data_IF_573264377229
#
_entry.id   IF_573264377229
#
_cell.length_a   1.000
_cell.length_b   1.000
_cell.length_c   1.000
_cell.angle_alpha   90.00
_cell.angle_beta   90.00
_cell.angle_gamma   90.00
#
_symmetry.space_group_name_H-M   'P 1'
#
loop_
_entity.id
_entity.type
_entity.pdbx_description
1 polymer ?
#
# COMPACT_ATOMS: atom_id res chain seq x y z
N UNK A 1 -47.12 35.60 45.99
CA UNK A 1 -45.80 36.62 45.66
C UNK A 1 -44.94 37.10 46.91
N UNK A 2 -45.76 36.28 48.03
CA UNK A 2 -44.13 36.35 49.74
C UNK A 2 -43.67 34.91 49.34
N UNK A 3 -43.68 33.98 49.06
CA UNK A 3 -42.58 32.61 48.87
C UNK A 3 -42.05 33.17 47.83
N UNK A 4 -41.68 33.33 47.11
CA UNK A 4 -41.17 33.30 45.85
C UNK A 4 -39.91 34.70 46.13
N UNK A 5 -39.82 35.61 46.64
CA UNK A 5 -38.85 36.52 47.11
C UNK A 5 -37.87 35.91 48.42
N UNK A 6 -38.68 35.51 49.26
CA UNK A 6 -38.30 34.84 50.14
C UNK A 6 -37.00 33.97 49.42
N UNK A 7 -37.56 33.03 48.60
CA UNK A 7 -36.74 32.06 48.10
C UNK A 7 -35.32 32.39 47.50
N UNK A 8 -35.67 33.40 46.95
CA UNK A 8 -34.76 34.73 45.99
C UNK A 8 -33.66 35.31 46.74
N UNK A 9 -34.28 35.52 47.79
CA UNK A 9 -33.48 35.98 48.25
C UNK A 9 -32.74 35.59 49.41
N UNK A 10 -33.16 33.77 50.01
CA UNK A 10 -32.58 32.84 50.19
C UNK A 10 -31.60 32.15 49.44
N UNK A 11 -31.28 32.20 48.04
CA UNK A 11 -30.80 31.91 47.13
C UNK A 11 -29.55 32.82 46.94
N UNK A 12 -29.96 33.93 47.05
CA UNK A 12 -29.00 35.20 46.61
C UNK A 12 -28.09 35.17 47.96
N UNK A 13 -28.45 34.68 49.20
CA UNK A 13 -28.39 34.87 50.70
C UNK A 13 -26.91 33.59 50.91
N UNK A 14 -27.46 32.34 49.52
CA UNK A 14 -27.07 31.35 49.91
C UNK A 14 -25.37 31.27 48.99
N UNK A 15 -25.60 32.21 47.82
CA UNK A 15 -24.38 32.54 47.42
C UNK A 15 -23.69 33.26 47.55
N UNK A 16 -24.02 34.11 48.79
CA UNK A 16 -23.14 34.80 49.15
C UNK A 16 -22.14 34.60 50.34
N UNK A 17 -22.59 33.48 50.68
CA UNK A 17 -21.69 32.85 51.62
C UNK A 17 -20.90 31.55 50.84
N UNK A 18 -20.36 31.70 50.04
CA UNK A 18 -19.17 30.76 49.64
C UNK A 18 -18.22 30.88 50.48
N UNK A 19 -17.71 29.85 50.97
CA UNK A 19 -16.75 29.89 52.28
C UNK A 19 -15.69 29.98 51.73
N UNK A 20 -14.97 31.42 51.45
CA UNK A 20 -13.64 31.14 51.30
C UNK A 20 -12.47 30.57 52.43
N UNK A 21 -11.82 29.46 51.93
CA UNK A 21 -10.99 28.40 52.99
C UNK A 21 -9.94 28.97 52.90
N UNK A 22 -9.45 29.81 53.03
CA UNK A 22 -8.22 30.56 53.51
C UNK A 22 -6.66 30.02 53.74
N UNK A 23 -5.89 30.17 53.04
CA UNK A 23 -4.68 29.64 53.16
C UNK A 23 -4.27 29.03 54.55
N UNK A 24 -3.13 28.46 55.09
CA UNK A 24 -1.89 28.53 55.53
C UNK A 24 -0.90 29.19 55.25
N UNK A 25 -0.12 29.58 56.05
CA UNK A 25 0.68 30.83 56.28
C UNK A 25 1.96 30.09 55.66
N UNK A 26 2.65 30.70 54.30
CA UNK A 26 3.80 30.45 54.14
C UNK A 26 4.67 31.06 54.36
N UNK A 27 6.17 30.89 54.86
CA UNK A 27 7.33 31.95 54.46
C UNK A 27 7.70 32.13 52.78
N UNK A 28 7.70 33.25 52.23
CA UNK A 28 8.21 33.39 51.09
C UNK A 28 9.43 33.85 51.06
N UNK A 29 10.65 33.71 50.07
CA UNK A 29 11.95 33.93 50.06
C UNK A 29 12.52 35.28 50.41
N UNK A 30 13.22 35.62 51.26
CA UNK A 30 13.29 37.02 51.95
C UNK A 30 13.49 37.98 50.69
N UNK A 31 12.07 39.07 51.24
CA UNK A 31 12.25 39.93 50.43
C UNK A 31 12.24 41.48 51.25
N UNK A 32 13.03 42.28 51.54
CA UNK A 32 13.25 43.20 52.47
C UNK A 32 11.96 44.44 52.52
N UNK A 33 10.70 44.30 51.07
CA UNK A 33 9.81 45.23 50.88
C UNK A 33 8.41 44.97 51.96
N UNK A 34 8.19 43.37 52.96
CA UNK A 34 7.27 43.54 53.72
C UNK A 34 5.88 42.45 52.66
N UNK A 35 6.00 42.26 51.27
CA UNK A 35 5.07 42.00 50.82
C UNK A 35 5.28 40.32 50.39
N UNK A 36 4.20 39.93 49.56
CA UNK A 36 3.84 38.76 49.37
C UNK A 36 4.34 38.38 47.48
N UNK A 37 4.85 39.41 47.50
CA UNK A 37 5.68 39.61 45.45
C UNK A 37 6.88 38.02 45.90
N UNK A 38 7.25 38.01 46.72
CA UNK A 38 8.31 37.21 46.57
C UNK A 38 7.78 35.32 46.45
N UNK A 39 7.01 35.03 46.73
CA UNK A 39 6.17 33.92 46.35
C UNK A 39 5.61 33.94 45.07
N UNK A 40 5.67 34.18 44.08
CA UNK A 40 5.55 34.51 42.57
C UNK A 40 5.95 35.79 42.05
N UNK A 41 6.47 35.36 41.11
CA UNK A 41 7.24 36.97 40.45
C UNK A 41 6.22 36.77 39.28
N UNK A 42 5.19 36.21 39.16
CA UNK A 42 4.40 36.74 38.19
C UNK A 42 3.20 37.16 38.55
N UNK A 43 2.77 38.56 38.15
CA UNK A 43 1.47 39.05 39.09
C UNK A 43 0.05 38.35 38.93
N UNK A 44 0.02 37.37 38.03
CA UNK A 44 -1.58 36.50 38.17
C UNK A 44 -1.41 35.83 39.10
N UNK A 45 -0.34 35.40 39.44
CA UNK A 45 -0.50 34.12 40.78
C UNK A 45 0.02 35.17 42.19
N UNK A 46 0.61 36.62 42.31
CA UNK A 46 1.01 36.98 43.06
C UNK A 46 -0.10 37.31 44.10
N UNK A 47 -0.99 38.06 43.10
CA UNK A 47 -2.62 38.43 43.25
C UNK A 47 -3.54 37.27 44.14
N UNK A 48 -2.97 36.30 44.73
CA UNK A 48 -3.95 35.19 44.72
C UNK A 48 -3.26 35.04 46.30
N UNK A 49 -1.74 35.52 46.61
CA UNK A 49 -1.34 35.65 48.36
C UNK A 49 -1.76 37.04 48.76
N UNK A 50 -1.66 36.63 50.45
CA UNK A 50 -1.97 37.74 51.19
C UNK A 50 -1.50 37.79 52.34
N UNK A 51 -0.57 38.82 52.71
CA UNK A 51 0.16 38.58 54.17
C UNK A 51 0.36 39.63 54.51
N UNK A 52 1.10 40.05 55.89
CA UNK A 52 1.44 41.67 56.39
C UNK A 52 3.16 41.20 55.90
N UNK A 53 3.33 40.30 55.48
CA UNK A 53 4.94 40.11 55.78
C UNK A 53 5.23 39.34 54.80
N UNK A 54 6.51 39.52 53.98
CA UNK A 54 7.06 38.15 53.34
C UNK A 54 6.95 36.70 54.12
N UNK A 55 7.43 36.37 55.15
CA UNK A 55 7.57 35.41 56.26
C UNK A 55 5.89 34.81 56.35
N UNK A 56 4.68 35.73 56.04
CA UNK A 56 3.50 35.40 57.07
C UNK A 56 2.37 35.62 55.44
N UNK A 57 2.66 35.29 54.41
CA UNK A 57 1.76 34.84 53.31
C UNK A 57 0.53 34.12 52.87
N UNK A 58 -0.23 34.20 52.56
CA UNK A 58 -1.02 32.99 52.30
C UNK A 58 -2.51 33.24 51.34
N UNK A 59 -2.65 31.62 50.80
CA UNK A 59 -3.39 31.66 49.50
C UNK A 59 -4.91 32.42 50.12
N UNK A 60 -5.56 33.40 49.17
CA UNK A 60 -6.78 34.02 50.01
C UNK A 60 -7.64 32.85 50.13
N UNK A 61 -7.94 32.13 48.70
CA UNK A 61 -9.17 31.28 48.89
C UNK A 61 -8.25 29.95 48.12
N UNK A 62 -8.98 28.82 48.71
CA UNK A 62 -8.29 27.46 48.04
C UNK A 62 -9.44 26.50 47.66
N UNK A 63 -10.53 27.45 47.92
CA UNK A 63 -11.71 26.56 47.96
C UNK A 63 -12.37 26.06 46.28
N UNK A 64 -11.38 27.22 45.29
CA UNK A 64 -11.15 27.06 43.77
C UNK A 64 -9.70 26.46 43.71
N UNK A 65 -9.78 25.86 42.61
CA UNK A 65 -8.16 25.39 41.79
C UNK A 65 -8.32 26.85 41.21
N UNK A 66 -6.90 27.18 41.55
CA UNK A 66 -6.03 28.15 40.87
C UNK A 66 -5.48 27.84 39.71
N UNK A 67 -5.55 28.47 38.24
CA UNK A 67 -5.69 28.16 37.21
C UNK A 67 -3.69 27.65 37.10
N UNK A 68 -3.28 28.87 37.84
CA UNK A 68 -1.92 28.79 38.32
C UNK A 68 -1.29 27.90 39.60
N UNK A 69 -0.21 26.96 39.31
CA UNK A 69 0.57 26.47 40.79
C UNK A 69 1.33 26.55 40.68
N UNK A 70 2.06 26.76 42.19
CA UNK A 70 3.24 26.68 42.32
C UNK A 70 3.75 26.11 43.98
N UNK A 71 4.62 26.09 44.21
CA UNK A 71 5.17 25.43 45.63
C UNK A 71 4.24 26.24 46.43
N UNK A 72 4.39 27.30 46.78
CA UNK A 72 3.73 28.01 47.73
C UNK A 72 2.00 28.08 47.74
N UNK A 73 1.50 27.93 46.28
CA UNK A 73 0.30 26.99 46.89
C UNK A 73 -0.50 26.34 46.96
N UNK A 74 0.67 24.99 46.96
CA UNK A 74 0.85 23.50 46.50
C UNK A 74 0.92 23.94 48.39
N UNK A 75 1.54 23.96 49.05
CA UNK A 75 1.90 23.95 51.01
C UNK A 75 0.94 25.03 51.44
N UNK A 76 0.44 26.61 51.20
CA UNK A 76 -0.71 26.84 51.28
C UNK A 76 -2.03 26.06 51.52
N UNK A 77 -2.34 25.69 50.32
CA UNK A 77 -3.78 25.00 50.24
C UNK A 77 -3.65 24.18 50.77
N UNK A 78 -2.90 23.09 51.42
CA UNK A 78 -2.56 21.25 51.74
C UNK A 78 -3.27 21.44 52.82
N UNK A 79 -4.32 20.14 53.22
CA UNK A 79 -4.93 20.12 54.25
C UNK A 79 -6.18 20.55 55.04
N UNK A 80 -6.39 21.47 53.94
CA UNK A 80 -7.85 22.53 54.24
C UNK A 80 -8.94 21.96 53.98
N UNK A 81 -9.43 21.28 54.89
CA UNK A 81 -11.03 20.82 54.96
C UNK A 81 -11.91 22.12 54.18
N UNK A 82 -12.51 21.50 53.00
CA UNK A 82 -13.56 22.33 52.23
C UNK A 82 -12.79 23.03 50.81
N UNK A 83 -11.67 23.07 50.80
CA UNK A 83 -10.44 23.01 49.82
C UNK A 83 -10.73 22.33 48.18
N UNK A 84 -10.55 22.97 47.47
CA UNK A 84 -9.85 21.72 46.26
C UNK A 84 -8.53 21.01 46.63
N UNK A 85 -9.10 19.48 46.86
CA UNK A 85 -8.56 18.58 47.57
C UNK A 85 -6.65 18.73 46.34
N UNK A 86 -5.90 19.53 46.85
CA UNK A 86 -5.02 19.30 46.20
C UNK A 86 -4.41 18.12 46.98
N UNK A 87 -3.65 17.35 45.97
CA UNK A 87 -2.84 15.80 46.54
C UNK A 87 -2.02 15.84 47.29
N UNK A 88 -1.31 17.04 47.58
CA UNK A 88 0.13 17.47 48.34
C UNK A 88 0.39 18.52 48.71
N UNK A 89 1.78 18.66 49.48
CA UNK A 89 2.46 19.66 49.81
C UNK A 89 3.36 20.43 49.02
N UNK A 90 3.80 19.47 47.84
CA UNK A 90 4.50 19.88 46.86
C UNK A 90 4.48 19.77 45.04
N UNK A 91 5.13 21.02 44.86
CA UNK A 91 4.59 21.18 43.30
C UNK A 91 5.37 20.51 42.38
N UNK A 92 4.70 19.96 41.56
CA UNK A 92 5.60 19.38 40.66
C UNK A 92 5.38 19.68 38.86
N UNK A 93 6.15 20.57 38.30
CA UNK A 93 6.08 21.40 37.36
C UNK A 93 5.80 20.41 36.31
N UNK A 94 5.93 18.94 35.88
CA UNK A 94 5.64 18.15 35.16
C UNK A 94 4.32 17.89 34.74
N UNK A 95 3.30 17.80 35.57
CA UNK A 95 2.04 17.47 35.69
C UNK A 95 1.15 19.17 35.51
N UNK A 96 2.13 20.11 36.09
CA UNK A 96 1.33 21.37 36.89
C UNK A 96 0.21 20.81 38.05
N UNK A 97 0.74 19.92 38.82
CA UNK A 97 -0.03 19.78 40.03
C UNK A 97 0.73 19.21 41.50
N UNK A 98 -0.14 19.58 42.79
CA UNK A 98 0.29 19.60 43.65
C UNK A 98 0.45 17.97 44.18
N UNK A 99 1.69 17.39 44.72
CA UNK A 99 1.75 15.93 45.01
C UNK A 99 1.91 15.58 46.50
N UNK A 100 1.50 14.63 46.59
CA UNK A 100 1.82 14.39 48.26
C UNK A 100 3.11 13.90 48.79
N UNK A 101 4.28 13.75 47.77
CA UNK A 101 5.38 13.02 47.62
C UNK A 101 5.82 13.29 46.13
N UNK A 102 7.26 14.03 46.73
CA UNK A 102 7.88 13.82 44.55
C UNK A 102 8.28 12.92 43.99
N UNK A 103 8.01 12.37 43.11
CA UNK A 103 7.87 11.27 42.15
C UNK A 103 9.77 11.12 42.52
N UNK A 104 10.03 9.60 42.75
CA UNK A 104 11.23 8.91 42.91
C UNK A 104 12.57 9.49 42.46
N UNK A 105 12.46 9.65 41.32
CA UNK A 105 13.43 10.56 40.40
C UNK A 105 13.85 11.70 40.64
N UNK A 106 13.20 12.56 41.62
CA UNK A 106 13.32 13.87 42.29
C UNK A 106 13.94 14.41 43.10
N UNK A 107 14.34 15.59 43.41
CA UNK A 107 14.81 16.19 44.85
C UNK A 107 13.71 17.08 45.10
N UNK A 108 13.73 17.44 46.69
CA UNK A 108 12.60 18.91 47.04
C UNK A 108 13.84 19.59 46.88
N UNK A 109 13.45 21.40 46.32
CA UNK A 109 14.16 22.13 46.76
C UNK A 109 12.71 22.97 46.93
N UNK A 110 13.10 23.75 47.77
CA UNK A 110 11.70 24.90 47.76
C UNK A 110 10.46 24.62 47.55
N UNK A 111 10.13 23.18 48.64
CA UNK A 111 9.16 22.57 48.00
C UNK A 111 8.41 22.38 46.77
N UNK A 112 9.23 22.52 45.20
CA UNK A 112 9.27 21.73 44.39
C UNK A 112 9.24 20.50 44.26
N UNK A 113 9.15 20.20 43.16
CA UNK A 113 9.84 18.49 42.69
C UNK A 113 10.45 19.05 41.80
N UNK A 114 12.06 19.04 41.60
CA UNK A 114 12.99 19.15 40.77
C UNK A 114 13.54 17.61 40.51
N UNK A 115 13.51 17.34 39.24
CA UNK A 115 13.98 15.97 38.40
C UNK A 115 15.46 15.78 38.39
N UNK A 116 15.82 14.54 38.78
CA UNK A 116 17.08 14.63 38.99
C UNK A 116 17.55 14.27 37.39
N UNK A 117 18.07 15.06 36.73
CA UNK A 117 18.19 14.93 35.16
C UNK A 117 19.05 13.23 34.87
N UNK A 118 18.02 12.56 34.23
CA UNK A 118 18.73 11.25 33.89
C UNK A 118 19.37 11.01 32.37
N UNK A 119 20.20 11.02 32.36
CA UNK A 119 20.95 10.81 31.09
C UNK A 119 20.74 9.58 30.16
N UNK A 120 20.69 10.03 28.96
CA UNK A 120 20.30 8.62 28.09
C UNK A 120 21.10 7.98 27.60
N UNK A 121 21.13 6.56 27.31
CA UNK A 121 22.39 6.24 26.47
C UNK A 121 23.01 6.63 25.34
N UNK A 122 24.10 5.86 25.29
CA UNK A 122 24.81 6.26 23.94
C UNK A 122 24.25 5.97 22.33
N UNK A 123 24.15 7.04 21.59
CA UNK A 123 23.57 7.01 20.59
C UNK A 123 24.79 7.24 19.32
N UNK A 124 24.37 6.55 18.33
CA UNK A 124 25.69 7.36 17.15
C UNK A 124 24.62 7.81 16.52
N UNK A 125 25.03 9.42 15.99
CA UNK A 125 24.42 10.28 15.55
C UNK A 125 24.92 11.40 15.23
N UNK A 126 26.64 12.03 15.45
CA UNK A 126 26.94 12.89 15.21
C UNK A 126 27.16 12.58 14.12
N UNK A 127 27.10 14.28 13.37
CA UNK A 127 27.76 14.33 11.67
C UNK A 127 29.28 14.33 11.85
N UNK A 128 30.03 14.67 12.34
CA UNK A 128 31.22 14.98 12.86
C UNK A 128 31.25 15.14 14.16
N UNK A 129 32.66 14.68 14.40
CA UNK A 129 33.36 14.70 15.32
C UNK A 129 33.57 15.90 16.67
N UNK A 130 32.74 16.67 16.71
CA UNK A 130 32.61 17.86 18.02
C UNK A 130 31.82 17.84 17.99
N UNK A 131 29.83 17.91 17.72
CA UNK A 131 28.89 18.08 18.17
C UNK A 131 27.75 17.28 18.04
N UNK A 132 26.78 17.41 18.14
CA UNK A 132 25.77 16.26 18.33
C UNK A 132 24.72 17.13 17.29
N UNK A 133 25.32 17.73 16.18
CA UNK A 133 24.06 18.61 14.96
C UNK A 133 23.58 17.22 14.07
N UNK A 134 23.94 16.36 13.79
CA UNK A 134 23.24 14.87 13.60
C UNK A 134 22.06 14.34 13.91
N UNK A 135 22.04 14.68 15.53
CA UNK A 135 20.77 13.77 16.44
C UNK A 135 19.40 14.23 16.62
N UNK A 136 19.16 15.37 15.27
CA UNK A 136 18.03 15.81 15.30
C UNK A 136 17.78 16.89 14.01
N UNK A 137 16.29 16.74 13.59
CA UNK A 137 15.81 17.52 12.38
C UNK A 137 15.56 19.02 12.42
N UNK A 138 15.44 19.75 13.73
CA UNK A 138 15.99 21.12 14.03
C UNK A 138 16.97 21.19 15.49
N UNK A 139 17.47 22.45 15.77
CA UNK A 139 18.38 23.03 16.29
C UNK A 139 17.87 22.86 17.56
N UNK A 140 16.46 22.69 18.30
CA UNK A 140 16.41 22.25 19.41
C UNK A 140 15.75 20.93 19.91
N UNK A 141 16.01 20.03 19.04
CA UNK A 141 16.03 18.65 19.04
C UNK A 141 17.52 18.65 19.65
N UNK A 142 18.54 19.22 18.46
CA UNK A 142 20.10 18.89 18.67
C UNK A 142 20.66 19.37 19.59
N UNK A 143 20.01 20.22 20.58
CA UNK A 143 20.45 20.83 21.34
C UNK A 143 20.22 19.89 22.91
N UNK A 144 19.45 18.91 22.95
CA UNK A 144 18.91 18.07 23.79
C UNK A 144 20.20 17.05 24.10
N UNK A 145 21.36 16.79 23.58
CA UNK A 145 21.99 15.90 23.58
C UNK A 145 23.35 16.62 23.54
N UNK A 146 24.43 15.89 24.45
CA UNK A 146 25.41 16.15 25.24
C UNK A 146 26.68 14.96 23.99
N UNK A 147 27.25 15.85 23.16
CA UNK A 147 28.61 15.11 22.74
C UNK A 147 29.30 14.57 23.77
N UNK A 148 29.89 12.84 23.42
CA UNK A 148 30.52 12.24 24.10
C UNK A 148 32.05 11.90 23.80
N UNK A 149 31.81 11.60 22.46
CA UNK A 149 33.03 11.03 21.52
C UNK A 149 32.51 10.53 19.99
N UNK A 150 33.64 11.30 19.35
CA UNK A 150 33.34 10.67 18.00
C UNK A 150 32.16 10.84 17.27
N UNK A 151 31.40 9.97 17.22
CA UNK A 151 30.26 10.22 16.40
C UNK A 151 28.62 9.76 17.43
N UNK A 152 29.42 9.56 18.59
CA UNK A 152 28.57 9.52 19.71
C UNK A 152 27.95 10.89 20.67
N UNK A 153 26.80 10.60 21.05
CA UNK A 153 25.90 11.60 21.24
C UNK A 153 25.11 10.46 22.73
N UNK A 154 24.73 11.92 23.59
CA UNK A 154 23.73 11.28 24.68
C UNK A 154 22.83 12.09 24.84
N UNK A 155 21.58 11.98 25.28
CA UNK A 155 20.43 12.32 25.27
C UNK A 155 20.33 13.21 27.17
N UNK A 156 20.30 14.16 26.44
CA UNK A 156 20.66 15.25 28.42
C UNK A 156 19.59 14.89 29.77
N UNK A 157 18.62 14.95 29.03
CA UNK A 157 17.51 14.21 30.38
C UNK A 157 16.27 13.62 29.77
N UNK A 158 16.29 12.35 30.28
CA UNK A 158 15.17 11.52 30.03
C UNK A 158 14.47 11.20 31.03
N UNK A 159 14.82 12.20 32.06
CA UNK A 159 13.14 12.26 33.19
C UNK A 159 11.47 13.25 32.66
N UNK A 160 12.44 13.80 31.64
CA UNK A 160 11.03 14.18 31.37
C UNK A 160 10.94 14.35 29.58
N UNK A 161 9.05 13.77 29.08
CA UNK A 161 9.23 14.18 27.72
C UNK A 161 9.65 15.36 27.54
N UNK A 162 10.28 15.41 26.04
CA UNK A 162 10.49 16.79 24.98
C UNK A 162 9.05 17.02 24.49
N UNK A 163 9.01 18.34 23.77
CA UNK A 163 7.46 19.00 23.47
C UNK A 163 7.87 18.29 22.13
N UNK A 164 8.94 17.61 21.69
CA UNK A 164 9.79 16.81 20.01
C UNK A 164 10.07 16.18 20.44
N UNK A 165 9.69 14.67 19.32
CA UNK A 165 10.64 13.51 19.22
C UNK A 165 11.54 13.16 18.44
N UNK A 166 12.17 12.34 18.51
CA UNK A 166 13.17 12.37 17.18
C UNK A 166 13.55 10.63 17.94
N UNK A 167 13.92 9.73 17.01
CA UNK A 167 14.11 8.53 16.99
C UNK A 167 15.90 8.12 17.69
N UNK A 168 16.10 9.00 18.11
CA UNK A 168 17.44 9.45 18.40
C UNK A 168 17.25 9.88 20.25
N UNK A 169 16.44 10.45 20.27
CA UNK A 169 15.85 10.44 21.64
C UNK A 169 14.83 8.91 21.97
N UNK A 170 13.96 8.40 21.21
CA UNK A 170 13.22 7.39 21.65
C UNK A 170 14.75 6.02 21.95
N UNK A 171 15.62 6.32 20.92
CA UNK A 171 16.73 5.10 21.19
C UNK A 171 17.22 5.06 22.40
N UNK A 172 17.35 7.10 23.02
CA UNK A 172 18.63 7.14 24.11
C UNK A 172 17.76 6.98 25.48
N UNK A 173 16.72 6.96 25.69
CA UNK A 173 15.62 7.16 26.25
C UNK A 173 14.94 5.81 26.89
N UNK A 174 14.91 4.48 25.73
CA UNK A 174 14.86 3.37 26.04
C UNK A 174 14.77 2.85 26.82
N UNK A 175 14.74 2.46 28.05
CA UNK A 175 14.78 1.06 29.04
C UNK A 175 16.01 1.76 29.80
N UNK A 176 16.19 2.94 30.06
CA UNK A 176 17.03 3.79 30.88
C UNK A 176 16.33 3.95 32.26
N UNK A 177 16.85 3.63 33.21
CA UNK A 177 16.39 3.33 34.61
C UNK A 177 15.97 4.71 35.44
N UNK A 178 14.92 5.15 35.33
CA UNK A 178 14.13 6.70 35.74
C UNK A 178 13.77 7.18 34.51
N UNK A 179 13.78 6.83 33.35
CA UNK A 179 13.43 7.11 32.10
C UNK A 179 11.49 7.69 31.84
N UNK A 180 11.38 8.58 31.79
CA UNK A 180 9.80 8.78 31.68
C UNK A 180 9.22 8.23 30.61
N UNK A 181 7.86 7.77 31.59
CA UNK A 181 6.91 6.76 30.88
C UNK A 181 7.01 6.27 29.57
N UNK A 182 6.77 7.99 28.98
CA UNK A 182 6.84 8.19 27.47
C UNK A 182 7.72 7.27 26.70
N UNK A 183 8.74 7.11 27.15
CA UNK A 183 9.85 6.53 26.39
C UNK A 183 10.07 5.04 27.00
N UNK A 184 9.40 4.48 28.04
CA UNK A 184 9.35 2.80 28.15
C UNK A 184 8.68 2.16 27.30
N UNK A 185 7.92 2.61 26.23
CA UNK A 185 7.25 2.04 25.09
C UNK A 185 8.02 1.33 24.10
N UNK A 186 9.18 2.26 23.69
CA UNK A 186 9.89 1.89 22.42
C UNK A 186 11.22 2.16 21.96
N UNK A 187 11.73 1.76 21.51
CA UNK A 187 13.26 2.71 20.87
C UNK A 187 12.76 3.31 19.60
N UNK A 188 11.95 3.29 18.93
CA UNK A 188 11.82 4.14 17.64
C UNK A 188 10.60 5.38 17.97
N UNK A 189 10.80 5.92 16.37
CA UNK A 189 10.16 7.26 16.86
C UNK A 189 9.27 7.13 15.64
N UNK A 190 7.65 7.14 15.74
CA UNK A 190 6.37 7.02 14.73
C UNK A 190 6.12 8.76 14.58
N UNK A 191 6.37 9.18 13.45
CA UNK A 191 6.25 10.51 13.16
C UNK A 191 4.32 11.16 13.28
N UNK A 192 4.00 10.04 12.80
CA UNK A 192 2.15 10.27 12.95
C UNK A 192 1.76 10.18 14.37
N UNK A 193 2.42 9.73 15.22
CA UNK A 193 1.71 10.14 16.24
C UNK A 193 2.49 10.68 17.49
N UNK A 194 3.83 11.41 16.92
CA UNK A 194 4.66 11.77 17.61
C UNK A 194 5.19 11.31 19.14
N UNK A 195 5.39 10.11 18.97
CA UNK A 195 5.81 8.92 20.22
C UNK A 195 6.51 7.96 19.93
N UNK A 196 7.44 7.39 21.36
CA UNK A 196 8.14 6.29 21.23
C UNK A 196 7.54 5.01 21.01
N UNK A 197 7.59 3.90 20.23
CA UNK A 197 6.95 2.99 19.89
C UNK A 197 7.86 1.55 20.14
N UNK A 198 7.56 0.17 20.64
CA UNK A 198 8.29 -0.88 20.55
C UNK A 198 8.48 -1.80 19.08
N UNK A 199 7.82 -1.16 17.72
CA UNK A 199 7.44 -1.51 16.71
C UNK A 199 6.98 -0.97 15.75
N UNK A 200 7.25 -0.46 14.47
CA UNK A 200 7.30 0.44 13.68
C UNK A 200 6.18 -0.18 13.02
N UNK A 201 4.68 0.03 12.78
CA UNK A 201 3.58 -0.67 12.13
C UNK A 201 3.55 -1.08 10.86
N UNK A 202 3.12 -1.84 10.66
CA UNK A 202 2.69 -2.53 9.29
C UNK A 202 2.52 -1.62 8.11
N UNK A 203 3.47 -1.60 7.26
CA UNK A 203 3.85 -0.84 6.17
C UNK A 203 5.24 0.50 6.48
N UNK A 204 5.65 0.57 7.86
CA UNK A 204 6.71 1.13 8.23
C UNK A 204 8.03 0.58 8.77
N UNK A 205 9.38 0.86 8.70
CA UNK A 205 10.53 0.32 9.05
C UNK A 205 11.57 1.47 9.28
N UNK A 206 12.23 1.22 10.52
CA UNK A 206 12.90 2.20 11.41
C UNK A 206 14.27 1.61 10.08
N UNK A 207 14.68 3.70 10.30
CA UNK A 207 15.81 4.17 9.49
C UNK A 207 16.90 4.16 10.10
N UNK A 208 17.76 4.38 9.97
CA UNK A 208 19.42 4.33 10.51
C UNK A 208 19.17 5.49 11.94
N UNK A 209 18.19 6.60 11.86
CA UNK A 209 18.01 7.68 12.99
C UNK A 209 16.83 6.91 13.87
N UNK A 210 16.68 5.93 13.81
CA UNK A 210 15.44 5.12 14.10
C UNK A 210 13.94 5.36 14.27
N UNK A 211 14.04 6.12 13.50
CA UNK A 211 12.65 6.55 12.42
C UNK A 211 11.81 5.80 12.09
N UNK A 212 10.46 5.29 12.43
CA UNK A 212 9.82 4.67 11.77
C UNK A 212 9.35 5.41 10.53
N UNK A 213 10.07 5.13 8.89
CA UNK A 213 9.63 5.99 8.01
C UNK A 213 9.09 4.30 6.79
N UNK A 214 8.19 5.12 6.37
CA UNK A 214 7.85 4.23 5.23
C UNK A 214 8.90 3.94 3.75
N UNK A 215 9.08 2.55 4.39
CA UNK A 215 9.50 1.57 3.46
C UNK A 215 9.34 1.75 1.95
N UNK A 216 10.07 2.75 1.55
CA UNK A 216 9.96 2.81 -0.16
C UNK A 216 10.41 1.90 -0.54
N UNK A 217 9.48 0.53 -0.97
CA UNK A 217 9.88 -0.92 -1.24
C UNK A 217 9.67 -0.65 -2.87
N UNK A 218 10.70 0.05 -3.40
CA UNK A 218 10.42 0.04 -5.02
C UNK A 218 10.43 -1.22 -5.75
N UNK A 219 9.43 -0.89 -6.96
CA UNK A 219 9.29 -2.25 -7.60
C UNK A 219 10.57 -2.02 -9.21
N UNK A 220 10.60 -3.19 -9.58
CA UNK A 220 10.98 -3.43 -10.87
C UNK A 220 10.74 -2.09 -11.78
N UNK A 221 11.70 -1.85 -12.97
CA UNK A 221 11.21 -0.87 -13.87
C UNK A 221 10.11 -1.31 -14.77
N UNK A 222 9.20 -0.75 -15.62
CA UNK A 222 8.39 -0.79 -16.41
C UNK A 222 8.40 0.57 -17.22
N UNK A 223 8.43 -0.47 -19.09
CA UNK A 223 8.69 0.82 -19.71
C UNK A 223 7.51 1.57 -19.81
N UNK A 224 6.24 2.09 -19.07
CA UNK A 224 5.60 3.28 -19.33
C UNK A 224 5.70 5.01 -18.97
N UNK A 225 7.17 5.39 -19.21
CA UNK A 225 7.19 6.46 -18.54
C UNK A 225 7.37 6.95 -19.95
N UNK A 226 7.32 8.23 -20.00
CA UNK A 226 8.23 9.13 -20.98
C UNK A 226 9.08 9.99 -20.44
N UNK A 227 10.13 10.48 -21.76
CA UNK A 227 11.15 11.32 -21.73
C UNK A 227 10.68 12.53 -21.19
N UNK A 228 11.12 13.51 -20.48
CA UNK A 228 10.98 15.10 -20.42
C UNK A 228 12.56 15.94 -19.59
N UNK A 229 12.32 16.67 -20.48
CA UNK A 229 13.40 17.74 -19.91
C UNK A 229 12.76 18.82 -18.99
N UNK A 230 12.81 19.14 -17.78
CA UNK A 230 14.33 18.49 -17.04
C UNK A 230 13.91 16.86 -16.31
N UNK A 231 12.67 16.83 -16.09
CA UNK A 231 12.32 15.17 -15.68
C UNK A 231 10.99 14.80 -16.34
N UNK A 232 10.81 13.73 -16.59
CA UNK A 232 9.65 13.06 -17.10
C UNK A 232 8.69 12.17 -16.83
N UNK A 233 8.10 11.70 -17.04
CA UNK A 233 6.24 11.64 -16.47
C UNK A 233 5.96 10.05 -16.53
N UNK A 234 5.16 9.62 -15.45
CA UNK A 234 4.35 8.16 -15.99
C UNK A 234 3.30 8.16 -15.92
N UNK A 235 2.65 9.08 -16.79
CA UNK A 235 1.39 9.06 -17.40
C UNK A 235 0.74 8.13 -17.83
N UNK A 236 1.44 7.40 -18.55
CA UNK A 236 0.92 5.91 -19.89
C UNK A 236 1.25 4.93 -19.01
N UNK A 237 1.62 4.83 -17.06
CA UNK A 237 1.72 3.48 -16.00
C UNK A 237 0.16 3.25 -15.73
N UNK A 238 -0.58 4.11 -15.91
CA UNK A 238 -1.93 3.81 -15.62
C UNK A 238 -3.11 4.87 -16.26
N UNK A 239 -4.76 4.58 -16.65
CA UNK A 239 -5.57 4.92 -16.78
C UNK A 239 -6.32 6.05 -16.15
N UNK A 240 -5.60 6.02 -15.03
CA UNK A 240 -6.23 7.49 -13.90
C UNK A 240 -5.18 7.64 -12.53
N UNK A 241 -4.98 9.36 -12.80
CA UNK A 241 -4.19 9.76 -11.87
C UNK A 241 -3.70 8.99 -10.62
N UNK A 242 -4.85 8.38 -9.84
CA UNK A 242 -4.96 7.64 -8.69
C UNK A 242 -3.67 6.81 -8.98
N UNK A 243 -3.69 5.61 -9.74
CA UNK A 243 -2.68 4.74 -10.54
C UNK A 243 -1.19 5.01 -11.34
N UNK A 244 -1.42 6.36 -11.84
CA UNK A 244 0.01 7.39 -12.25
C UNK A 244 0.78 7.83 -10.95
N UNK A 245 0.01 8.20 -9.84
CA UNK A 245 1.00 8.35 -8.70
C UNK A 245 1.50 7.49 -7.92
N UNK A 246 1.17 6.38 -8.05
CA UNK A 246 2.04 5.00 -7.36
C UNK A 246 3.27 4.60 -8.26
N UNK A 247 3.71 5.55 -9.27
CA UNK A 247 5.13 5.47 -9.59
C UNK A 247 6.44 6.99 -10.42
N UNK A 248 7.28 6.38 -9.90
CA UNK A 248 7.98 7.10 -9.81
C UNK A 248 8.86 7.34 -11.33
N UNK A 249 9.29 8.22 -12.07
CA UNK A 249 9.65 7.94 -13.31
C UNK A 249 11.65 8.13 -12.80
N UNK A 250 12.08 7.38 -13.64
CA UNK A 250 13.20 7.22 -13.77
C UNK A 250 13.99 7.49 -14.89
N UNK A 251 14.97 8.14 -14.91
CA UNK A 251 15.80 8.85 -15.90
C UNK A 251 15.59 8.75 -17.28
N UNK A 252 15.74 7.00 -17.51
CA UNK A 252 15.69 6.50 -18.63
C UNK A 252 14.20 6.10 -19.27
N UNK A 253 13.48 6.89 -19.40
CA UNK A 253 12.00 6.83 -19.57
C UNK A 253 11.40 5.71 -18.83
N UNK A 254 11.62 5.13 -18.47
CA UNK A 254 10.95 3.62 -17.32
C UNK A 254 10.36 4.00 -15.60
N UNK A 255 9.47 3.69 -15.18
CA UNK A 255 8.99 4.17 -14.29
C UNK A 255 8.75 2.77 -13.26
N UNK A 256 8.83 3.44 -11.77
CA UNK A 256 8.76 1.96 -10.64
C UNK A 256 7.92 2.46 -9.66
N UNK A 257 7.04 1.33 -9.35
CA UNK A 257 6.54 1.77 -8.40
C UNK A 257 7.40 2.08 -6.74
N UNK A 258 6.54 3.01 -6.59
CA UNK A 258 7.40 3.91 -5.24
C UNK A 258 7.19 2.91 -3.58
N UNK A 259 5.89 1.98 -3.64
CA UNK A 259 5.98 1.13 -2.29
C UNK A 259 5.04 -0.24 -2.88
N UNK A 260 5.66 -1.13 -3.35
CA UNK A 260 5.31 -2.34 -3.18
C UNK A 260 4.47 -3.34 -1.99
N UNK A 261 4.88 -2.82 -0.71
CA UNK A 261 4.64 -3.23 0.51
C UNK A 261 3.48 -2.89 0.98
N UNK A 262 2.32 -2.02 -0.42
CA UNK A 262 0.80 -2.13 0.27
C UNK A 262 0.34 -2.17 -0.76
N UNK A 263 -0.91 -2.75 -0.59
CA UNK A 263 -1.92 -2.67 -1.80
C UNK A 263 -2.90 -1.52 -2.21
N UNK A 264 -2.83 -0.76 -2.86
CA UNK A 264 -3.62 -0.05 -2.86
C UNK A 264 -4.88 -0.58 -3.59
N UNK A 265 -6.40 0.16 -3.43
CA UNK A 265 -7.81 0.16 -3.60
C UNK A 265 -7.91 -0.24 -5.11
N UNK A 266 -6.92 0.38 -5.91
CA UNK A 266 -7.06 0.16 -7.35
C UNK A 266 -5.60 -0.12 -8.07
N UNK A 267 -5.42 -0.79 -8.74
CA UNK A 267 -4.12 -1.68 -9.58
C UNK A 267 -4.02 -2.20 -10.63
N UNK A 268 -3.31 -2.07 -11.97
CA UNK A 268 -3.35 -2.55 -12.78
C UNK A 268 -1.74 -3.68 -13.50
N UNK A 269 -1.88 -4.03 -14.54
CA UNK A 269 -0.48 -4.80 -14.85
C UNK A 269 0.69 -4.26 -14.61
N UNK A 270 1.08 -2.76 -14.72
CA UNK A 270 2.15 -2.28 -14.59
C UNK A 270 2.58 -2.52 -12.81
N UNK A 271 1.57 -2.40 -12.15
CA UNK A 271 1.93 -2.06 -10.68
C UNK A 271 2.07 -4.15 -10.54
N UNK A 272 1.39 -4.77 -10.68
CA UNK A 272 2.12 -6.04 -10.53
C UNK A 272 3.20 -6.72 -11.50
N UNK A 273 3.48 -6.28 -12.29
CA UNK A 273 4.65 -6.44 -13.00
C UNK A 273 5.61 -6.01 -12.09
N UNK A 274 5.89 -4.15 -11.99
CA UNK A 274 6.84 -3.40 -11.11
C UNK A 274 6.94 -4.30 -9.44
N UNK A 275 5.98 -5.01 -9.19
CA UNK A 275 6.32 -5.18 -7.55
C UNK A 275 6.13 -7.06 -7.76
N UNK A 276 6.13 -7.98 -8.56
CA UNK A 276 6.27 -9.35 -8.37
C UNK A 276 7.88 -9.83 -7.59
N UNK A 277 8.63 -9.31 -7.88
CA UNK A 277 10.01 -9.93 -7.84
C UNK A 277 10.51 -8.61 -6.41
N UNK A 278 9.99 -7.93 -5.98
CA UNK A 278 10.19 -7.08 -4.56
C UNK A 278 10.08 -7.67 -3.84
N UNK A 279 11.45 -7.52 -3.16
CA UNK A 279 11.79 -8.42 -1.72
C UNK A 279 10.99 -8.55 -0.38
N UNK A 280 10.26 -7.16 -0.16
CA UNK A 280 9.08 -6.79 0.57
C UNK A 280 7.61 -6.67 -0.18
N UNK A 281 7.76 -7.00 -1.30
CA UNK A 281 6.16 -6.30 -1.78
C UNK A 281 5.19 -7.54 -0.71
N UNK A 282 3.92 -6.47 -1.18
CA UNK A 282 2.69 -7.24 -0.30
C UNK A 282 2.25 -8.76 -1.30
N UNK A 283 2.03 -9.52 -0.28
CA UNK A 283 1.35 -11.06 -1.00
C UNK A 283 0.58 -10.82 -2.04
N UNK A 284 -0.06 -9.88 -2.31
CA UNK A 284 -1.11 -10.15 -3.53
C UNK A 284 -0.08 -9.42 -4.84
N UNK A 285 0.99 -9.13 -4.70
CA UNK A 285 1.65 -9.10 -6.01
C UNK A 285 2.65 -9.83 -6.43
N UNK A 286 3.12 -10.41 -5.12
CA UNK A 286 4.26 -11.61 -4.95
C UNK A 286 3.20 -13.11 -6.51
N UNK A 287 2.21 -13.12 -5.99
CA UNK A 287 1.22 -14.03 -7.23
C UNK A 287 1.94 -13.88 -8.39
N UNK A 288 2.39 -12.80 -9.29
CA UNK A 288 2.68 -12.88 -10.50
C UNK A 288 2.77 -11.60 -11.19
N UNK A 289 3.33 -11.44 -12.14
CA UNK A 289 3.68 -10.15 -13.16
C UNK A 289 2.34 -9.74 -13.80
N UNK A 290 1.16 -10.63 -14.10
CA UNK A 290 0.05 -10.53 -14.96
C UNK A 290 -1.06 -9.53 -14.11
N UNK A 291 -1.87 -9.04 -14.39
CA UNK A 291 -3.02 -8.58 -14.04
C UNK A 291 -4.05 -8.96 -14.18
N UNK A 292 -5.19 -10.05 -13.50
CA UNK A 292 -6.61 -10.51 -13.88
C UNK A 292 -7.57 -9.34 -13.55
N UNK A 293 -8.39 -8.95 -14.63
CA UNK A 293 -9.35 -7.78 -14.70
C UNK A 293 -10.57 -8.48 -14.29
N UNK A 294 -10.72 -9.37 -14.18
CA UNK A 294 -11.69 -10.43 -13.91
C UNK A 294 -11.71 -10.85 -12.22
N UNK A 295 -11.05 -11.04 -11.31
CA UNK A 295 -10.35 -11.24 -10.31
C UNK A 295 -10.44 -10.02 -9.51
N UNK A 296 -9.89 -9.07 -10.13
CA UNK A 296 -9.11 -7.70 -9.96
C UNK A 296 -7.81 -7.79 -8.82
N UNK A 297 -7.28 -8.59 -9.57
CA UNK A 297 -5.98 -9.62 -8.96
C UNK A 297 -4.68 -9.79 -9.91
N UNK A 298 -3.19 -9.95 -9.16
CA UNK A 298 -2.23 -10.57 -9.67
C UNK A 298 -2.32 -12.04 -10.23
N UNK A 299 -1.06 -12.21 -11.09
CA UNK A 299 -1.37 -13.84 -11.45
C UNK A 299 0.02 -14.57 -12.08
N UNK A 300 0.02 -15.56 -11.98
CA UNK A 300 1.50 -15.77 -12.44
C UNK A 300 1.57 -16.12 -13.86
N UNK A 301 0.32 -16.71 -14.75
CA UNK A 301 0.27 -16.88 -15.43
C UNK A 301 -1.21 -16.19 -16.06
N UNK A 302 -1.66 -16.22 -17.50
CA UNK A 302 -3.10 -15.27 -17.76
C UNK A 302 -4.04 -16.58 -17.47
N UNK A 303 -5.12 -16.32 -17.22
CA UNK A 303 -5.99 -18.04 -17.03
C UNK A 303 -6.19 -18.44 -18.00
N UNK A 304 -6.66 -20.04 -18.25
CA UNK A 304 -7.27 -20.47 -19.44
C UNK A 304 -8.38 -19.25 -20.50
N UNK A 305 -7.35 -19.09 -21.92
CA UNK A 305 -8.79 -18.81 -22.41
C UNK A 305 -8.47 -16.99 -22.20
N UNK A 306 -7.15 -16.65 -21.78
CA UNK A 306 -6.95 -15.20 -21.78
C UNK A 306 -5.66 -15.31 -22.29
N UNK A 307 -4.90 -13.96 -22.47
CA UNK A 307 -3.69 -13.51 -23.21
C UNK A 307 -3.21 -12.57 -22.55
N UNK A 308 -1.63 -12.07 -21.90
CA UNK A 308 -1.13 -11.15 -21.58
C UNK A 308 -0.94 -9.78 -22.93
N UNK A 309 -1.79 -8.64 -22.98
CA UNK A 309 -1.36 -7.39 -23.63
C UNK A 309 -0.21 -6.93 -23.16
N UNK A 310 0.38 -5.89 -23.86
CA UNK A 310 1.68 -4.83 -24.06
C UNK A 310 1.73 -4.88 -22.21
N UNK A 311 0.71 -4.51 -21.43
CA UNK A 311 0.28 -3.38 -20.37
C UNK A 311 0.26 -4.59 -19.80
N UNK A 312 0.51 -5.83 -19.98
CA UNK A 312 0.38 -7.12 -18.35
C UNK A 312 -0.35 -7.48 -18.36
N UNK A 313 -1.55 -6.91 -19.18
CA UNK A 313 -3.24 -7.12 -18.34
C UNK A 313 -3.59 -8.77 -18.91
N UNK A 314 -4.12 -9.25 -18.57
CA UNK A 314 -4.74 -10.55 -19.27
C UNK A 314 -5.76 -9.75 -19.79
N UNK A 315 -6.04 -10.38 -21.18
CA UNK A 315 -7.09 -10.22 -21.87
C UNK A 315 -7.73 -11.40 -22.51
N UNK A 316 -9.45 -10.85 -22.41
CA UNK A 316 -9.98 -12.25 -23.15
C UNK A 316 -9.55 -11.94 -24.34
N UNK A 317 -9.56 -12.90 -25.11
CA UNK A 317 -9.41 -13.08 -26.95
C UNK A 317 -10.34 -11.99 -27.61
N UNK A 318 -10.33 -10.80 -28.13
CA UNK A 318 -10.90 -10.23 -29.04
C UNK A 318 -11.83 -11.23 -29.61
N UNK A 319 -13.22 -10.66 -28.71
CA UNK A 319 -14.47 -11.47 -29.19
C UNK A 319 -14.43 -13.40 -29.65
N UNK A 320 -13.68 -14.12 -28.49
CA UNK A 320 -13.56 -15.54 -28.52
C UNK A 320 -14.35 -16.31 -29.59
N UNK A 321 -12.97 -16.68 -30.60
CA UNK A 321 -13.49 -17.03 -32.04
C UNK A 321 -13.69 -18.89 -31.39
N UNK A 322 -14.60 -19.60 -31.93
CA UNK A 322 -15.32 -21.14 -31.76
C UNK A 322 -14.50 -22.08 -32.85
N UNK A 323 -13.39 -22.49 -31.47
CA UNK A 323 -12.42 -23.42 -32.64
C UNK A 323 -13.01 -24.97 -33.23
N UNK A 324 -12.46 -25.25 -33.98
CA UNK A 324 -12.75 -25.98 -34.97
C UNK A 324 -11.98 -27.19 -34.15
N UNK A 325 -12.38 -28.23 -34.73
CA UNK A 325 -11.86 -29.91 -34.06
C UNK A 325 -10.90 -30.15 -35.19
N UNK A 326 -10.05 -30.93 -34.97
CA UNK A 326 -8.36 -30.98 -35.41
C UNK A 326 -8.82 -31.97 -37.04
N UNK A 327 -8.24 -31.82 -37.87
CA UNK A 327 -8.60 -32.42 -39.33
C UNK A 327 -6.95 -32.62 -39.95
N UNK A 328 -7.33 -33.71 -40.41
CA UNK A 328 -5.97 -34.41 -40.90
C UNK A 328 -4.82 -33.67 -42.20
N UNK A 329 -5.02 -32.46 -41.99
CA UNK A 329 -4.85 -31.49 -43.41
C UNK A 329 -3.21 -30.97 -42.86
N UNK A 330 -2.42 -31.23 -41.87
CA UNK A 330 -1.02 -30.74 -41.39
C UNK A 330 0.02 -31.27 -42.64
N UNK A 331 0.92 -30.86 -42.24
CA UNK A 331 2.35 -31.82 -42.61
C UNK A 331 3.42 -31.76 -41.74
N UNK A 332 3.68 -33.20 -41.45
CA UNK A 332 4.46 -33.69 -40.88
C UNK A 332 5.87 -32.75 -40.43
N UNK A 333 5.97 -32.53 -39.07
CA UNK A 333 7.32 -31.97 -38.97
C UNK A 333 9.12 -32.82 -39.18
N UNK A 334 9.18 -32.54 -40.39
CA UNK A 334 10.64 -33.27 -40.76
C UNK A 334 11.34 -32.80 -40.02
N UNK A 335 12.53 -33.22 -39.32
CA UNK A 335 13.60 -32.78 -38.80
C UNK A 335 14.68 -32.58 -39.05
N UNK A 336 14.73 -31.27 -39.84
CA UNK A 336 15.80 -30.19 -40.42
C UNK A 336 15.19 -30.20 -42.06
N UNK A 337 14.18 -29.65 -42.16
CA UNK A 337 13.59 -28.73 -42.87
C UNK A 337 12.77 -28.40 -43.39
N UNK A 338 11.43 -28.90 -42.76
CA UNK A 338 10.13 -28.19 -43.11
C UNK A 338 9.45 -28.01 -42.08
N UNK A 339 9.33 -26.14 -41.32
CA UNK A 339 8.48 -25.75 -40.58
C UNK A 339 6.62 -26.64 -41.08
N UNK A 340 6.51 -27.23 -39.77
CA UNK A 340 5.06 -27.76 -39.85
C UNK A 340 4.24 -27.30 -40.02
N UNK A 341 2.65 -26.81 -41.40
CA UNK A 341 2.19 -26.11 -41.52
C UNK A 341 0.89 -26.71 -41.73
N UNK A 342 -0.68 -25.60 -42.08
CA UNK A 342 -1.57 -26.13 -42.71
C UNK A 342 -2.53 -25.89 -44.04
N UNK A 343 -1.06 -25.89 -44.86
CA UNK A 343 -0.99 -25.73 -46.75
C UNK A 343 -1.83 -26.72 -46.82
N UNK A 344 -1.92 -27.83 -46.69
CA UNK A 344 -2.91 -28.92 -47.16
C UNK A 344 -4.88 -28.62 -47.20
N UNK A 345 -4.58 -27.30 -45.56
CA UNK A 345 -6.28 -27.41 -45.46
C UNK A 345 -7.33 -26.37 -46.39
N UNK A 346 -5.87 -25.98 -47.51
CA UNK A 346 -6.76 -25.06 -48.84
C UNK A 346 -6.09 -25.22 -49.66
N UNK A 347 -6.60 -24.81 -51.34
CA UNK A 347 -5.70 -24.83 -52.37
C UNK A 347 -4.94 -23.14 -52.78
N UNK A 348 -5.85 -22.09 -52.16
CA UNK A 348 -5.33 -21.36 -51.96
C UNK A 348 -4.51 -20.36 -50.46
N UNK A 349 -3.43 -19.72 -50.30
CA UNK A 349 -2.52 -19.34 -49.02
C UNK A 349 -3.68 -18.60 -48.17
N UNK A 350 -4.43 -17.70 -48.41
CA UNK A 350 -5.84 -17.21 -47.94
C UNK A 350 -6.49 -18.04 -46.73
N UNK A 351 -7.09 -19.11 -47.73
CA UNK A 351 -7.85 -20.49 -47.18
C UNK A 351 -6.93 -21.38 -46.22
N UNK A 352 -5.73 -21.29 -46.56
CA UNK A 352 -4.90 -22.15 -45.68
C UNK A 352 -4.47 -21.16 -44.04
N UNK A 353 -4.38 -19.87 -44.43
CA UNK A 353 -3.89 -18.95 -43.36
C UNK A 353 -5.46 -19.16 -42.10
N UNK A 354 -6.12 -19.71 -42.47
CA UNK A 354 -7.10 -19.77 -41.50
C UNK A 354 -7.13 -21.08 -40.62
N UNK A 355 -6.44 -21.59 -40.86
CA UNK A 355 -5.98 -22.92 -40.28
C UNK A 355 -4.87 -22.75 -39.19
N UNK A 356 -5.29 -22.94 -37.71
CA UNK A 356 -3.58 -23.56 -36.91
C UNK A 356 -3.18 -24.91 -36.76
N UNK A 357 -2.02 -24.63 -36.71
CA UNK A 357 -1.49 -26.11 -36.48
C UNK A 357 -1.70 -26.34 -34.94
N UNK A 358 -1.64 -27.84 -34.54
CA UNK A 358 -2.15 -28.43 -33.38
C UNK A 358 -0.45 -29.29 -33.29
N UNK A 359 0.16 -28.18 -31.92
CA UNK A 359 1.54 -28.67 -31.88
C UNK A 359 1.68 -29.59 -30.81
N UNK A 360 0.71 -30.05 -30.72
CA UNK A 360 0.42 -31.40 -29.11
C UNK A 360 0.11 -32.17 -30.41
N UNK A 361 -0.31 -32.49 -31.68
CA UNK A 361 0.03 -33.93 -32.67
C UNK A 361 1.42 -34.53 -33.29
N UNK A 362 2.07 -33.67 -33.16
CA UNK A 362 3.23 -33.64 -33.80
C UNK A 362 3.02 -33.89 -35.28
N UNK A 363 2.10 -33.08 -35.69
CA UNK A 363 2.17 -32.28 -36.77
C UNK A 363 1.09 -33.21 -38.19
N UNK A 364 0.60 -33.91 -37.77
CA UNK A 364 -0.19 -34.58 -38.62
C UNK A 364 -2.01 -33.33 -38.72
N UNK A 365 -2.43 -32.61 -38.11
CA UNK A 365 -3.53 -31.72 -37.02
C UNK A 365 -3.29 -30.56 -37.24
N UNK A 366 -4.42 -29.68 -38.33
CA UNK A 366 -4.72 -28.67 -38.34
C UNK A 366 -6.15 -28.24 -37.44
N UNK A 367 -6.45 -27.18 -36.98
CA UNK A 367 -7.84 -27.08 -36.51
C UNK A 367 -8.43 -25.63 -37.16
N UNK A 368 -9.40 -25.03 -37.21
CA UNK A 368 -10.19 -24.01 -38.06
C UNK A 368 -9.91 -22.91 -37.02
N UNK A 369 -9.55 -21.67 -37.65
CA UNK A 369 -9.10 -20.86 -35.78
C UNK A 369 -10.49 -20.57 -35.78
N UNK A 370 -11.33 -19.92 -36.77
CA UNK A 370 -12.67 -19.87 -35.82
C UNK A 370 -13.99 -19.74 -36.66
N UNK A 371 -14.99 -20.49 -35.78
CA UNK A 371 -15.83 -21.80 -36.85
C UNK A 371 -17.20 -20.15 -36.33
N UNK A 372 -17.30 -19.30 -35.73
CA UNK A 372 -17.99 -18.64 -35.62
C UNK A 372 -18.28 -17.41 -36.90
N UNK A 373 -16.74 -17.52 -37.67
CA UNK A 373 -17.09 -16.13 -38.69
C UNK A 373 -17.26 -17.06 -40.25
N UNK A 374 -18.74 -16.98 -40.68
CA UNK A 374 -18.77 -17.84 -42.08
C UNK A 374 -18.09 -17.02 -42.76
N UNK A 375 -17.36 -17.94 -43.36
CA UNK A 375 -16.35 -17.09 -44.92
C UNK A 375 -17.03 -17.24 -46.57
N UNK A 376 -16.91 -16.29 -47.20
CA UNK A 376 -17.22 -16.29 -48.50
C UNK A 376 -17.10 -17.49 -49.01
N UNK A 377 -15.94 -18.30 -48.70
CA UNK A 377 -15.50 -19.49 -49.50
C UNK A 377 -15.44 -20.98 -48.55
N UNK A 378 -16.35 -21.59 -48.34
CA UNK A 378 -16.39 -22.89 -47.87
C UNK A 378 -15.36 -24.08 -48.29
N UNK A 379 -14.91 -25.02 -47.84
CA UNK A 379 -14.34 -26.22 -48.14
C UNK A 379 -14.31 -27.53 -47.63
N UNK A 380 -14.02 -28.40 -47.78
CA UNK A 380 -14.78 -29.67 -47.00
C UNK A 380 -13.69 -29.70 -45.91
N UNK A 381 -12.34 -29.26 -45.00
CA UNK A 381 -11.80 -29.05 -44.00
C UNK A 381 -12.50 -28.24 -43.45
N UNK A 382 -13.39 -27.08 -43.81
CA UNK A 382 -13.82 -26.18 -42.92
C UNK A 382 -14.70 -26.65 -42.11
N UNK A 383 -15.58 -27.49 -42.85
CA UNK A 383 -16.85 -28.15 -42.98
C UNK A 383 -16.56 -29.34 -41.88
N UNK A 384 -15.57 -30.21 -42.12
CA UNK A 384 -15.22 -31.13 -40.96
C UNK A 384 -14.46 -30.66 -39.99
N UNK A 385 -14.16 -29.80 -40.01
CA UNK A 385 -13.45 -28.84 -38.59
C UNK A 385 -14.81 -28.33 -37.34
N UNK A 386 -15.72 -27.58 -38.23
CA UNK A 386 -16.55 -26.75 -37.65
C UNK A 386 -17.84 -27.84 -37.23
N UNK A 387 -17.63 -29.06 -37.48
CA UNK A 387 -19.43 -30.27 -37.75
C UNK A 387 -19.55 -30.32 -36.53
N UNK A 388 -20.38 -30.11 -36.08
CA UNK A 388 -21.10 -30.32 -34.24
C UNK A 388 -20.70 -29.37 -33.09
N UNK A 389 -19.60 -28.45 -33.43
CA UNK A 389 -18.35 -27.66 -32.52
C UNK A 389 -19.94 -26.52 -32.08
N UNK A 390 -20.11 -26.33 -30.65
CA UNK A 390 -20.84 -25.69 -30.02
C UNK A 390 -20.82 -24.19 -30.37
N UNK A 391 -21.79 -23.55 -30.57
CA UNK A 391 -21.25 -21.95 -31.06
C UNK A 391 -20.64 -21.86 -32.55
N UNK A 392 -20.70 -22.84 -33.43
CA UNK A 392 -20.52 -22.55 -34.79
C UNK A 392 -21.83 -21.91 -35.39
N UNK A 393 -21.39 -21.32 -36.41
CA UNK A 393 -21.94 -20.41 -37.78
C UNK A 393 -21.78 -21.16 -38.84
N UNK A 394 -20.93 -21.91 -38.97
CA UNK A 394 -20.82 -22.64 -40.32
C UNK A 394 -22.18 -23.61 -40.24
N UNK A 395 -22.47 -24.00 -41.41
CA UNK A 395 -23.40 -24.50 -41.99
C UNK A 395 -23.08 -26.63 -41.18
N UNK A 396 -23.94 -27.01 -40.60
CA UNK A 396 -23.71 -28.47 -40.05
C UNK A 396 -23.41 -29.39 -41.43
N UNK A 397 -22.48 -30.46 -41.01
CA UNK A 397 -22.01 -30.97 -41.97
C UNK A 397 -20.40 -31.25 -42.54
N UNK A 398 -20.11 -32.39 -42.46
CA UNK A 398 -19.02 -33.11 -42.31
C UNK A 398 -18.02 -33.28 -44.15
N UNK A 399 -18.63 -32.75 -45.22
CA UNK A 399 -18.59 -32.67 -46.31
C UNK A 399 -19.05 -31.38 -47.64
N UNK A 400 -18.42 -30.96 -48.22
CA UNK A 400 -18.82 -29.58 -49.06
C UNK A 400 -19.19 -30.36 -49.85
N UNK A 401 -20.22 -30.06 -50.92
CA UNK A 401 -21.01 -30.13 -52.19
C UNK A 401 -20.84 -29.33 -53.03
N UNK A 402 -19.91 -28.49 -53.04
CA UNK A 402 -19.44 -27.41 -53.81
C UNK A 402 -20.57 -26.29 -53.25
N UNK A 403 -21.51 -25.81 -52.63
CA UNK A 403 -22.28 -24.80 -52.17
C UNK A 403 -22.17 -25.23 -50.26
N UNK A 404 -22.15 -25.74 -50.02
CA UNK A 404 -22.22 -25.82 -48.50
C UNK A 404 -21.81 -26.71 -47.86
N UNK A 405 -21.86 -27.03 -46.69
CA UNK A 405 -21.58 -28.23 -45.67
C UNK A 405 -22.78 -29.24 -46.16
N UNK A 406 -22.34 -30.85 -45.57
CA UNK A 406 -23.55 -31.76 -46.02
C UNK A 406 -22.91 -32.76 -45.19
N UNK A 407 -23.92 -33.92 -44.97
CA UNK A 407 -23.44 -35.47 -44.35
C UNK A 407 -23.80 -35.88 -45.32
N UNK A 408 -24.35 -35.49 -46.52
CA UNK A 408 -24.55 -36.62 -47.79
C UNK A 408 -24.18 -36.18 -48.77
N UNK A 409 -23.28 -36.69 -49.84
CA UNK A 409 -23.58 -36.40 -51.36
C UNK A 409 -23.77 -37.33 -51.63
N UNK A 410 -24.80 -36.72 -52.91
CA UNK A 410 -25.79 -36.40 -53.48
C UNK A 410 -25.84 -37.15 -54.74
N UNK A 411 -24.27 -37.04 -55.00
CA UNK A 411 -23.49 -38.08 -56.60
C UNK A 411 -21.97 -38.74 -55.76
N UNK A 412 -21.25 -39.47 -55.70
CA UNK A 412 -20.28 -40.21 -55.18
C UNK A 412 -19.77 -40.35 -53.73
N UNK A 413 -18.90 -40.02 -53.57
CA UNK A 413 -17.33 -40.39 -52.23
C UNK A 413 -16.49 -39.31 -51.75
N UNK A 414 -16.83 -38.61 -50.54
CA UNK A 414 -15.52 -38.10 -49.64
C UNK A 414 -14.73 -38.08 -48.54
N UNK A 415 -13.96 -38.30 -48.77
CA UNK A 415 -13.16 -38.72 -47.79
C UNK A 415 -11.89 -37.53 -47.43
N UNK A 416 -10.69 -37.81 -46.72
CA UNK A 416 -9.53 -36.71 -46.47
C UNK A 416 -8.98 -36.75 -47.60
N UNK A 417 -9.05 -37.82 -48.37
CA UNK A 417 -7.90 -37.58 -49.70
C UNK A 417 -8.90 -36.53 -51.25
N UNK A 418 -9.82 -36.55 -50.75
CA UNK A 418 -10.91 -35.36 -51.42
C UNK A 418 -10.63 -34.01 -50.95
N UNK A 419 -10.18 -33.95 -49.86
CA UNK A 419 -10.22 -32.90 -48.80
C UNK A 419 -11.81 -32.37 -48.31
N UNK A 420 -12.74 -33.65 -48.32
CA UNK A 420 -14.01 -33.88 -47.64
C UNK A 420 -15.05 -33.37 -49.24
N UNK A 421 -14.76 -33.00 -50.19
CA UNK A 421 -15.19 -32.64 -50.70
C UNK A 421 -16.04 -33.77 -52.01
N UNK A 422 -17.32 -33.94 -51.90
CA UNK A 422 -18.08 -34.32 -52.87
C UNK A 422 -18.00 -34.63 -53.84
N UNK A 423 -17.49 -35.67 -54.80
CA UNK A 423 -16.67 -35.64 -56.26
C UNK A 423 -17.71 -36.54 -56.66
N UNK A 424 -18.56 -36.06 -57.57
CA UNK A 424 -18.67 -37.00 -58.56
C UNK A 424 -18.31 -38.52 -58.83
N UNK A 425 -19.01 -40.04 -58.53
CA UNK A 425 -18.34 -40.74 -59.11
C UNK A 425 -18.42 -40.79 -60.44
N UNK A 426 -17.47 -39.95 -61.27
CA UNK A 426 -16.63 -40.75 -62.83
C UNK A 426 -17.29 -41.97 -62.35
N UNK A 427 -18.17 -43.33 -62.83
CA UNK A 427 -18.20 -44.43 -62.61
C UNK A 427 -17.45 -44.52 -63.75
N UNK A 428 -16.16 -45.03 -63.76
CA UNK A 428 -15.02 -45.63 -64.59
C UNK A 428 -15.10 -46.80 -64.95
N UNK A 429 -16.58 -47.28 -65.33
CA UNK A 429 -17.13 -48.37 -65.84
C UNK A 429 -17.56 -47.85 -67.48
N UNK A 430 -18.28 -46.64 -67.59
CA UNK A 430 -18.61 -46.27 -68.76
C UNK A 430 -17.33 -46.13 -69.58
N UNK A 431 -16.60 -45.31 -69.34
CA UNK A 431 -15.79 -44.76 -70.00
C UNK A 431 -14.28 -46.04 -70.39
N UNK A 432 -14.45 -47.05 -69.75
CA UNK A 432 -13.69 -48.19 -70.66
C UNK A 432 -14.11 -48.78 -71.46
N UNK A 433 -15.28 -48.27 -71.84
CA UNK A 433 -15.93 -49.17 -73.70
C UNK A 433 -15.78 -48.04 -74.34
N UNK A 434 -15.12 -46.98 -74.08
CA UNK A 434 -14.75 -45.77 -75.40
C UNK A 434 -13.58 -45.89 -75.39
N UNK A 435 -12.63 -46.15 -74.89
CA UNK A 435 -11.06 -46.57 -75.08
C UNK A 435 -10.85 -48.06 -75.88
N UNK A 436 -11.52 -49.09 -75.66
CA UNK A 436 -11.60 -49.86 -76.28
C UNK A 436 -12.03 -49.80 -78.06
N UNK A 437 -13.05 -49.19 -77.76
CA UNK A 437 -13.79 -48.69 -79.10
C UNK A 437 -13.17 -47.71 -80.14
N UNK A 438 -12.27 -46.96 -79.25
CA UNK A 438 -10.96 -45.86 -80.20
C UNK A 438 -10.27 -46.60 -80.82
N UNK A 439 -9.44 -47.56 -79.94
CA UNK A 439 -8.60 -48.68 -80.13
C UNK A 439 -9.17 -49.80 -81.39
N UNK A 440 -10.63 -50.17 -81.71
CA UNK A 440 -10.46 -50.87 -82.64
C UNK A 440 -10.64 -49.87 -83.73
N UNK A 441 -11.31 -48.89 -83.95
CA UNK A 441 -11.79 -48.02 -84.47
C UNK A 441 -10.28 -47.20 -84.95
N UNK A 442 -9.20 -47.46 -84.68
CA UNK A 442 -7.64 -46.90 -84.96
C UNK A 442 -7.79 -48.72 -85.65
N UNK A 443 -7.71 -49.60 -84.83
CA UNK A 443 -6.71 -50.82 -85.64
C UNK A 443 -7.83 -51.10 -87.07
N UNK A 444 -8.81 -50.42 -87.30
CA UNK A 444 -9.68 -50.67 -88.70
C UNK A 444 -9.30 -49.75 -89.78
N UNK A 445 -8.60 -48.44 -89.28
CA UNK A 445 -8.17 -47.53 -90.31
C UNK A 445 -6.36 -47.66 -90.60
N UNK A 446 -5.93 -48.80 -89.89
CA UNK A 446 -4.72 -48.89 -90.51
C UNK A 446 -4.94 -50.81 -91.29
#
# INVERSE_FOLDING_TARGET
MNKLILLIIILQIVNIFASTAPGFLVSCINTNDGSCISCEPDPSVERLFFGDSATNCYVQDCSARPHLLNAYVCKSCFGIVGSFQISGQFYDPAINDCVAQCPNDSIVYQQTCLRINKTGANVICASNTYDCTGCGSSISIQALFTYVQSTICRYTDCSIAPSSYSGYICKSCFQEVGAHTAFSIGAYYYPSTNSCISQCPIGTYPDQSYTCQQVVNYGDLVSCGTAGTPQGTCTRCGSTQAIQNLFQWDSNSNCKIINCSIVPHFYNGNVCKSCYKAANAASAFKIGPYFNPITNSCVASCPSFTFSDNDNICQNYPTNPVLGKNVACGTESIKGGETASCNKCGDIQTTQSLFTYDLKTLGVNCFYADCRTTQSTLNGWICNSCDGVPGSNIPPGIYFNGTTCTYTCNKGVANSKSGYICQNSINLSEHKLNFVQFLLFLCLLF
#
